data_IF_057569199710
#
_entry.id   IF_057569199710
#
_cell.length_a   1.000
_cell.length_b   1.000
_cell.length_c   1.000
_cell.angle_alpha   90.00
_cell.angle_beta   90.00
_cell.angle_gamma   90.00
#
_symmetry.space_group_name_H-M   'P 1'
#
loop_
_entity.id
_entity.type
_entity.pdbx_description
1 polymer ?
#
# COMPACT_ATOMS: atom_id res chain seq x y z
N UNK A 1 -41.23 72.77 15.12
CA UNK A 1 -40.39 71.87 15.63
C UNK A 1 -39.63 71.49 14.56
N UNK A 2 -38.25 71.39 13.89
CA UNK A 2 -37.58 70.63 13.20
C UNK A 2 -38.29 69.57 11.99
N UNK A 3 -37.76 69.72 10.62
CA UNK A 3 -36.73 69.09 10.01
C UNK A 3 -37.42 67.48 9.81
N UNK A 4 -36.92 66.76 8.64
CA UNK A 4 -36.71 67.48 7.49
C UNK A 4 -36.89 66.36 6.12
N UNK A 5 -36.93 66.68 5.10
CA UNK A 5 -35.72 65.74 3.83
C UNK A 5 -36.26 64.49 3.60
N UNK A 6 -37.35 64.36 1.98
CA UNK A 6 -36.20 64.14 0.71
C UNK A 6 -35.60 62.80 0.55
N UNK A 7 -35.67 62.13 -0.91
CA UNK A 7 -35.22 61.32 -1.29
C UNK A 7 -35.57 59.58 -1.49
N UNK A 8 -36.30 59.60 -2.08
CA UNK A 8 -36.12 58.06 -2.96
C UNK A 8 -34.74 57.72 -3.64
N UNK A 9 -34.48 56.40 -4.20
CA UNK A 9 -33.76 56.24 -5.04
C UNK A 9 -33.08 54.63 -4.91
N UNK A 10 -34.21 53.67 -6.00
CA UNK A 10 -34.19 52.60 -5.52
C UNK A 10 -32.43 51.75 -5.87
N UNK A 11 -32.92 50.69 -4.63
CA UNK A 11 -32.35 49.42 -4.26
C UNK A 11 -32.47 48.47 -5.40
N UNK A 12 -31.73 48.17 -6.23
CA UNK A 12 -31.53 47.24 -7.52
C UNK A 12 -31.42 45.73 -6.96
N UNK A 13 -32.08 45.27 -7.73
CA UNK A 13 -32.16 43.56 -6.73
C UNK A 13 -30.75 42.68 -7.51
N UNK A 14 -29.49 42.56 -6.39
CA UNK A 14 -28.55 42.00 -6.97
C UNK A 14 -28.51 40.55 -6.45
N UNK A 15 -28.84 39.21 -7.35
CA UNK A 15 -28.74 38.03 -6.87
C UNK A 15 -27.28 37.96 -6.45
N UNK A 16 -27.08 37.17 -5.22
CA UNK A 16 -25.87 36.60 -4.86
C UNK A 16 -25.40 35.96 -5.25
N UNK A 17 -24.80 34.98 -6.27
CA UNK A 17 -24.29 34.03 -6.61
C UNK A 17 -23.49 33.44 -6.00
N UNK A 18 -23.83 32.49 -4.66
CA UNK A 18 -23.26 31.84 -3.75
C UNK A 18 -22.86 30.49 -5.28
N UNK A 19 -21.21 30.51 -5.12
CA UNK A 19 -20.51 29.90 -5.89
C UNK A 19 -20.07 28.65 -5.12
N UNK A 20 -20.76 27.39 -5.68
CA UNK A 20 -20.28 26.42 -4.94
C UNK A 20 -19.03 25.83 -5.20
N UNK A 21 -17.81 25.83 -4.27
CA UNK A 21 -16.57 25.34 -4.30
C UNK A 21 -16.50 24.09 -4.33
N UNK A 22 -16.26 23.47 -5.37
CA UNK A 22 -16.20 21.62 -5.38
C UNK A 22 -14.75 21.50 -5.46
N UNK A 23 -14.94 21.15 -3.92
CA UNK A 23 -13.71 20.11 -3.28
C UNK A 23 -13.44 18.85 -4.03
N UNK A 24 -12.86 18.82 -4.95
CA UNK A 24 -11.99 17.53 -5.82
C UNK A 24 -11.59 16.80 -4.55
N UNK A 25 -11.68 16.57 -3.90
CA UNK A 25 -11.49 15.03 -2.97
C UNK A 25 -11.16 14.05 -3.68
N UNK A 26 -9.80 14.40 -5.24
CA UNK A 26 -9.39 13.28 -5.84
C UNK A 26 -8.89 11.84 -4.81
N UNK A 27 -9.85 10.44 -3.88
CA UNK A 27 -9.37 9.57 -3.91
C UNK A 27 -7.31 9.19 -4.87
N UNK A 28 -6.61 9.46 -4.26
CA UNK A 28 -5.25 9.48 -5.02
C UNK A 28 -5.20 7.73 -5.28
N UNK A 29 -5.88 7.28 -6.39
CA UNK A 29 -5.60 5.87 -6.91
C UNK A 29 -4.18 4.75 -6.39
N UNK A 30 -4.22 3.82 -5.51
CA UNK A 30 -3.28 3.29 -5.01
C UNK A 30 -1.87 2.70 -5.74
N UNK A 31 -0.87 3.34 -5.14
CA UNK A 31 0.46 3.39 -5.79
C UNK A 31 1.24 1.93 -5.09
N UNK A 32 2.55 2.29 -5.55
CA UNK A 32 3.18 1.31 -4.65
C UNK A 32 3.53 1.99 -2.99
N UNK A 33 3.33 0.90 -2.34
CA UNK A 33 3.26 0.45 -0.85
C UNK A 33 1.74 0.70 -0.03
N UNK A 34 1.16 0.79 -1.50
CA UNK A 34 -0.45 0.41 -0.30
C UNK A 34 -0.36 -1.08 0.01
N UNK A 35 -1.49 -0.94 1.15
CA UNK A 35 -1.79 -2.10 1.43
C UNK A 35 -2.58 -3.18 0.10
N UNK A 36 -2.24 -4.56 0.76
CA UNK A 36 -3.17 -5.72 -0.20
C UNK A 36 -3.39 -6.46 0.92
N UNK A 37 -4.21 -7.46 0.62
CA UNK A 37 -4.47 -8.71 1.03
C UNK A 37 -4.37 -9.92 0.09
N UNK A 38 -3.26 -10.67 0.41
CA UNK A 38 -3.31 -11.78 -0.50
C UNK A 38 -4.38 -12.77 -0.44
N UNK A 39 -4.66 -12.89 -2.12
CA UNK A 39 -5.74 -13.79 -2.48
C UNK A 39 -5.15 -15.33 -2.10
N UNK A 40 -4.46 -15.56 -2.29
CA UNK A 40 -3.29 -17.35 -2.05
C UNK A 40 -2.88 -17.02 -1.22
N UNK A 41 -3.41 -17.56 0.49
CA UNK A 41 -1.67 -18.07 1.40
C UNK A 41 -1.56 -19.39 1.51
N UNK A 42 -0.33 -19.77 1.45
CA UNK A 42 0.12 -20.70 1.58
C UNK A 42 -0.09 -21.78 2.75
N UNK A 43 -0.02 -23.34 2.72
CA UNK A 43 -0.46 -23.50 4.24
C UNK A 43 0.40 -23.63 4.53
N UNK A 44 0.23 -23.26 6.07
CA UNK A 44 1.25 -22.55 7.25
C UNK A 44 1.70 -21.18 6.96
N UNK A 45 1.04 -20.62 6.12
CA UNK A 45 1.50 -19.37 6.12
C UNK A 45 2.95 -19.17 4.64
N UNK A 46 3.15 -18.19 4.78
CA UNK A 46 4.76 -17.49 4.02
C UNK A 46 5.62 -17.74 5.04
N UNK A 47 6.78 -17.79 4.28
CA UNK A 47 7.70 -18.11 5.03
C UNK A 47 8.98 -16.54 4.56
N UNK A 48 9.78 -16.47 5.64
CA UNK A 48 10.61 -15.65 5.57
C UNK A 48 12.13 -15.83 4.60
N UNK A 49 11.68 -16.46 4.17
CA UNK A 49 13.50 -16.70 3.15
C UNK A 49 12.61 -16.54 1.57
N UNK A 50 11.56 -16.18 0.88
CA UNK A 50 10.29 -16.10 0.44
C UNK A 50 10.40 -15.03 -0.53
N UNK A 51 9.55 -14.52 -1.47
CA UNK A 51 8.92 -13.82 -2.33
C UNK A 51 8.01 -13.88 -2.72
N UNK A 52 6.43 -14.01 -2.64
CA UNK A 52 5.11 -14.10 -3.03
C UNK A 52 4.61 -12.84 -4.17
N UNK A 53 4.13 -13.16 -5.51
CA UNK A 53 3.86 -12.00 -6.31
C UNK A 53 2.29 -12.65 -6.89
N UNK A 54 1.50 -11.54 -6.10
CA UNK A 54 0.35 -12.31 -7.45
C UNK A 54 0.12 -11.04 -8.41
N UNK A 55 0.42 -11.42 -9.58
CA UNK A 55 -0.17 -10.32 -10.85
C UNK A 55 -1.47 -10.83 -11.25
N UNK A 56 -1.86 -9.11 -11.39
CA UNK A 56 -3.61 -9.19 -11.46
C UNK A 56 -4.33 -8.87 -10.61
N UNK A 57 -3.82 -8.44 -9.11
CA UNK A 57 -4.79 -8.14 -8.25
C UNK A 57 -5.25 -7.00 -8.21
N UNK A 58 -6.54 -6.94 -8.17
CA UNK A 58 -6.96 -5.74 -8.21
C UNK A 58 -7.03 -4.68 -6.94
N UNK A 59 -6.25 -5.36 -5.80
CA UNK A 59 -6.54 -4.46 -5.30
C UNK A 59 -5.46 -2.70 -5.41
N UNK A 60 -4.49 -3.61 -6.21
CA UNK A 60 -3.04 -2.89 -6.70
C UNK A 60 -3.51 -2.02 -7.79
N UNK A 61 -3.38 -0.84 -8.21
CA UNK A 61 -3.38 0.09 -9.93
C UNK A 61 -2.41 -0.75 -9.99
N UNK A 62 -1.38 -0.97 -9.47
CA UNK A 62 -0.06 -1.87 -10.83
C UNK A 62 -0.13 -3.28 -10.68
N UNK A 63 -1.11 -3.55 -10.81
CA UNK A 63 -1.69 -5.11 -10.02
C UNK A 63 -0.56 -6.20 -9.90
N UNK A 64 -0.12 -5.98 -9.04
CA UNK A 64 1.03 -6.52 -8.43
C UNK A 64 0.81 -6.31 -6.67
N UNK A 65 -0.05 -7.41 -5.96
CA UNK A 65 0.75 -7.27 -4.67
C UNK A 65 1.55 -8.17 -4.71
N UNK A 66 2.70 -8.04 -3.40
CA UNK A 66 3.73 -8.49 -3.33
C UNK A 66 3.84 -8.74 -1.55
N UNK A 67 4.12 -10.33 -1.58
CA UNK A 67 4.68 -10.54 -0.13
C UNK A 67 6.09 -10.96 0.34
N UNK A 68 6.51 -10.03 0.57
CA UNK A 68 8.29 -10.02 0.83
C UNK A 68 8.64 -10.16 1.87
N UNK A 69 9.02 -11.55 1.92
CA UNK A 69 9.80 -12.08 3.13
C UNK A 69 9.26 -12.25 4.47
N UNK A 70 7.76 -12.29 4.11
CA UNK A 70 6.64 -12.43 5.60
C UNK A 70 6.61 -14.21 6.05
N UNK A 71 6.99 -13.57 7.21
CA UNK A 71 6.95 -15.24 8.45
C UNK A 71 5.57 -15.32 8.43
N UNK A 72 4.58 -16.17 8.72
CA UNK A 72 3.72 -16.51 8.77
C UNK A 72 2.38 -16.22 8.21
N UNK A 73 0.82 -16.50 8.35
CA UNK A 73 -0.48 -16.27 8.00
C UNK A 73 -0.97 -14.92 7.65
N UNK A 74 -1.49 -14.17 7.01
CA UNK A 74 -2.17 -13.13 7.11
C UNK A 74 -3.70 -13.41 7.48
N UNK A 75 -4.43 -14.57 7.47
CA UNK A 75 -5.32 -14.22 8.18
C UNK A 75 -5.33 -14.75 9.55
N UNK A 76 -4.23 -15.12 10.71
CA UNK A 76 -3.95 -15.23 11.63
C UNK A 76 -3.16 -14.41 12.41
N UNK A 77 -4.12 -13.09 12.74
CA UNK A 77 -3.13 -11.67 13.33
C UNK A 77 -3.72 -11.68 14.87
N UNK A 78 -2.38 -11.46 15.11
CA UNK A 78 -2.33 -11.14 16.85
C UNK A 78 -3.48 -10.62 17.46
N UNK A 79 -3.93 -11.34 18.46
CA UNK A 79 -5.06 -10.47 19.27
C UNK A 79 -6.67 -10.61 18.28
N UNK A 80 -6.48 -11.06 17.16
CA UNK A 80 -7.65 -10.99 16.47
C UNK A 80 -7.88 -12.42 15.55
N UNK A 81 -6.90 -13.29 15.45
CA UNK A 81 -7.14 -14.99 15.26
C UNK A 81 -7.70 -15.63 16.55
N UNK A 82 -8.35 -16.38 16.84
CA UNK A 82 -8.35 -17.09 18.16
C UNK A 82 -7.29 -17.90 18.38
N UNK A 83 -6.72 -18.43 17.52
CA UNK A 83 -5.15 -18.92 17.96
C UNK A 83 -4.20 -18.38 18.03
N UNK A 84 -4.41 -16.84 17.53
CA UNK A 84 -2.68 -15.93 18.23
C UNK A 84 -3.79 -15.14 19.28
N UNK A 85 -3.68 -15.56 20.41
CA UNK A 85 -3.40 -14.76 21.79
C UNK A 85 -2.58 -13.57 21.61
N UNK A 86 -3.25 -12.41 22.55
CA UNK A 86 -1.69 -11.76 22.64
C UNK A 86 -0.69 -12.20 23.72
N UNK A 87 -1.10 -13.12 24.42
CA UNK A 87 -0.31 -13.55 25.82
C UNK A 87 0.87 -14.14 25.26
N UNK A 88 1.51 -13.92 23.87
CA UNK A 88 3.20 -14.62 24.03
C UNK A 88 3.23 -15.92 23.87
N UNK A 89 2.04 -16.95 23.51
CA UNK A 89 2.39 -18.07 23.12
C UNK A 89 2.15 -18.27 22.02
N UNK A 90 3.39 -17.58 20.82
CA UNK A 90 2.86 -17.92 19.52
C UNK A 90 3.12 -18.69 18.69
N UNK A 91 2.22 -19.41 17.58
CA UNK A 91 1.93 -20.21 16.22
C UNK A 91 2.99 -19.75 15.64
N UNK A 92 4.13 -20.22 14.95
CA UNK A 92 4.69 -19.47 13.87
C UNK A 92 4.34 -19.25 13.04
N UNK A 93 2.80 -19.41 12.29
CA UNK A 93 1.68 -18.85 11.63
C UNK A 93 1.52 -17.21 11.92
N UNK A 94 1.42 -16.70 13.54
CA UNK A 94 0.60 -15.79 13.64
C UNK A 94 1.90 -14.72 13.74
N UNK A 95 0.90 -13.25 12.79
CA UNK A 95 1.20 -12.26 12.30
C UNK A 95 1.06 -10.83 13.19
N UNK A 96 2.02 -10.09 13.18
CA UNK A 96 1.42 -8.52 13.21
C UNK A 96 0.76 -7.68 12.23
N UNK A 97 -0.77 -7.60 12.60
CA UNK A 97 -1.67 -6.82 11.49
C UNK A 97 -1.20 -5.47 11.26
N UNK A 98 -2.27 -4.95 10.51
CA UNK A 98 -2.44 -3.23 10.21
C UNK A 98 -2.55 -2.63 12.09
N UNK A 99 -2.33 -2.13 11.97
CA UNK A 99 -2.33 -0.85 13.04
C UNK A 99 -1.71 -1.52 14.61
N UNK A 100 -0.98 -2.71 14.72
CA UNK A 100 -0.24 -3.09 15.68
C UNK A 100 1.02 -2.65 15.95
N UNK A 101 1.34 -1.30 15.37
CA UNK A 101 2.58 -0.67 15.39
C UNK A 101 3.93 -1.44 15.37
N UNK A 102 3.67 -2.58 14.96
CA UNK A 102 4.83 -3.65 14.15
C UNK A 102 6.10 -2.65 13.47
N UNK A 103 7.49 -3.65 14.44
CA UNK A 103 8.70 -3.07 13.50
C UNK A 103 8.49 -3.40 12.31
N UNK A 104 9.19 -2.65 11.59
CA UNK A 104 8.98 -2.71 9.84
C UNK A 104 10.34 -4.06 9.62
N UNK A 105 11.28 -4.03 10.69
CA UNK A 105 12.68 -5.03 10.97
C UNK A 105 12.01 -6.37 10.71
N UNK A 106 10.69 -6.55 11.37
CA UNK A 106 10.51 -8.08 11.88
C UNK A 106 9.77 -8.85 10.98
N UNK A 107 9.50 -10.37 10.84
CA UNK A 107 9.63 -10.78 9.69
C UNK A 107 8.17 -10.99 9.50
N UNK A 108 7.21 -10.92 10.57
CA UNK A 108 5.81 -11.42 10.86
C UNK A 108 5.02 -9.89 10.80
N UNK A 109 5.70 -8.92 10.21
CA UNK A 109 5.21 -7.32 10.68
C UNK A 109 4.11 -6.92 8.95
N UNK A 110 3.14 -7.55 8.85
CA UNK A 110 2.16 -7.08 8.04
C UNK A 110 2.41 -6.22 7.01
N UNK A 111 2.12 -4.66 7.85
CA UNK A 111 2.04 -3.57 6.68
C UNK A 111 3.69 -3.38 6.30
N UNK A 112 4.85 -4.05 6.72
CA UNK A 112 5.91 -4.15 6.11
C UNK A 112 6.30 -4.81 4.89
N UNK A 113 5.90 -6.02 5.08
CA UNK A 113 5.76 -7.22 4.14
C UNK A 113 4.82 -7.13 3.02
N UNK A 114 3.64 -6.80 3.04
CA UNK A 114 2.53 -6.98 2.52
C UNK A 114 2.45 -5.51 2.19
N UNK A 115 2.27 -5.94 0.65
CA UNK A 115 1.88 -4.42 0.05
C UNK A 115 1.87 -4.82 -1.68
N UNK A 116 1.54 -3.80 -2.61
CA UNK A 116 1.09 -2.96 -3.79
C UNK A 116 2.60 -2.68 -4.29
N UNK A 117 3.04 -3.33 -5.42
CA UNK A 117 4.63 -2.72 -5.91
C UNK A 117 4.19 -2.76 -7.58
N UNK A 118 5.31 -2.48 -8.27
CA UNK A 118 5.76 -2.41 -9.04
C UNK A 118 6.95 -2.72 -9.64
N UNK A 119 6.89 -3.57 -11.22
CA UNK A 119 8.07 -4.12 -11.75
C UNK A 119 8.69 -2.93 -12.59
N UNK A 120 10.34 -2.42 -11.66
CA UNK A 120 10.77 -1.45 -12.07
C UNK A 120 12.31 -1.73 -12.86
N UNK A 121 12.49 -3.06 -13.33
CA UNK A 121 13.14 -3.58 -14.62
C UNK A 121 12.93 -4.44 -15.29
N UNK A 122 13.43 -4.57 -16.61
CA UNK A 122 12.90 -5.46 -17.60
C UNK A 122 13.87 -5.56 -18.54
N UNK A 123 13.91 -6.53 -19.10
CA UNK A 123 15.11 -6.61 -20.25
C UNK A 123 14.81 -6.03 -21.18
N UNK A 124 15.92 -5.58 -22.09
CA UNK A 124 15.76 -4.30 -23.02
C UNK A 124 14.84 -5.30 -24.11
N UNK A 125 14.35 -4.25 -24.96
CA UNK A 125 13.16 -4.30 -25.77
C UNK A 125 12.24 -5.29 -25.52
N UNK A 126 12.20 -5.29 -23.95
CA UNK A 126 10.88 -6.03 -23.59
C UNK A 126 10.05 -4.97 -23.80
N UNK A 127 8.26 -5.35 -24.24
CA UNK A 127 7.31 -4.80 -23.98
C UNK A 127 6.44 -4.81 -22.28
N UNK A 128 6.95 -5.07 -21.38
CA UNK A 128 6.59 -4.83 -20.20
C UNK A 128 6.50 -3.84 -19.76
N UNK A 129 5.52 -2.99 -18.91
CA UNK A 129 5.46 -1.87 -18.13
C UNK A 129 6.29 -2.16 -17.32
N UNK A 130 7.12 -1.33 -17.12
CA UNK A 130 8.24 -0.65 -15.71
C UNK A 130 7.54 0.82 -14.80
N UNK A 131 7.83 0.40 -13.59
CA UNK A 131 7.94 2.04 -13.25
C UNK A 131 9.28 2.58 -12.30
N UNK A 132 8.87 3.79 -12.23
CA UNK A 132 10.12 4.37 -10.83
C UNK A 132 9.94 3.84 -9.51
N UNK A 133 10.76 3.41 -8.79
CA UNK A 133 10.40 3.12 -7.41
C UNK A 133 10.11 4.59 -6.80
N UNK A 134 8.96 4.93 -5.52
CA UNK A 134 9.10 6.25 -4.87
C UNK A 134 9.99 5.75 -3.95
N UNK A 135 9.80 6.87 -2.90
CA UNK A 135 10.67 7.10 -1.75
C UNK A 135 10.53 6.12 -0.38
N UNK A 136 11.31 5.51 0.48
CA UNK A 136 11.66 4.66 0.62
C UNK A 136 11.44 3.03 -0.04
N UNK A 137 11.43 2.91 -1.28
CA UNK A 137 11.43 1.76 -2.04
C UNK A 137 12.86 1.65 -2.54
N UNK A 138 13.30 0.50 -3.19
CA UNK A 138 14.11 -0.12 -3.96
C UNK A 138 14.03 -0.40 -4.95
N UNK A 139 14.87 -0.78 -5.85
CA UNK A 139 14.50 -1.35 -7.11
C UNK A 139 15.41 -2.64 -7.04
N UNK A 140 14.81 -3.93 -6.46
CA UNK A 140 15.42 -5.19 -5.64
C UNK A 140 15.06 -6.55 -6.88
N UNK A 141 16.27 -7.24 -7.15
CA UNK A 141 15.82 -8.68 -7.82
C UNK A 141 15.08 -9.32 -6.72
N UNK A 142 13.32 -10.09 -7.35
CA UNK A 142 12.53 -10.95 -6.17
C UNK A 142 12.44 -11.90 -6.82
N UNK A 143 12.80 -12.32 -8.09
CA UNK A 143 12.44 -13.18 -8.83
C UNK A 143 13.22 -13.95 -9.53
N UNK A 144 14.03 -14.55 -9.45
CA UNK A 144 15.04 -14.80 -10.61
C UNK A 144 14.63 -16.17 -11.04
N UNK A 145 13.46 -17.14 -10.57
CA UNK A 145 13.45 -18.15 -11.11
C UNK A 145 11.53 -17.80 -11.54
N UNK A 146 11.10 -18.77 -12.77
CA UNK A 146 9.89 -18.64 -12.95
C UNK A 146 9.28 -18.04 -14.51
N UNK A 147 8.56 -17.57 -15.07
CA UNK A 147 8.02 -17.36 -16.57
C UNK A 147 8.68 -15.88 -16.95
N UNK A 148 9.44 -15.61 -18.00
CA UNK A 148 9.89 -14.24 -18.51
C UNK A 148 8.67 -12.95 -18.04
N UNK A 149 7.38 -13.21 -17.78
CA UNK A 149 6.26 -12.18 -17.34
C UNK A 149 6.41 -11.83 -15.54
N UNK A 150 7.08 -12.83 -15.13
CA UNK A 150 7.16 -12.64 -13.88
C UNK A 150 8.61 -12.32 -12.86
N UNK A 151 9.68 -13.04 -13.81
CA UNK A 151 11.23 -13.17 -13.05
C UNK A 151 11.68 -11.14 -13.75
N UNK A 152 12.36 -11.06 -12.89
CA UNK A 152 12.78 -9.24 -12.49
C UNK A 152 12.84 -8.79 -11.43
N UNK A 153 12.98 -7.34 -11.24
CA UNK A 153 13.07 -6.52 -10.38
C UNK A 153 12.10 -5.91 -9.56
N UNK A 154 11.61 -5.56 -8.94
CA UNK A 154 10.25 -5.03 -8.43
C UNK A 154 10.28 -4.07 -7.07
N UNK A 155 9.81 -3.01 -6.82
CA UNK A 155 10.37 -2.31 -5.66
C UNK A 155 9.84 -2.49 -4.17
N UNK A 156 10.63 -2.89 -3.77
CA UNK A 156 10.90 -3.36 -2.48
C UNK A 156 11.29 -1.96 -1.56
N UNK A 157 10.35 -2.48 -0.22
CA UNK A 157 10.35 -1.45 0.96
C UNK A 157 11.78 -1.52 1.52
N UNK A 158 12.79 -0.26 1.78
CA UNK A 158 14.40 -0.29 2.03
C UNK A 158 14.27 -0.76 3.67
N UNK A 159 12.94 -0.57 4.56
CA UNK A 159 13.43 -0.76 5.86
C UNK A 159 13.53 -2.10 6.04
N UNK A 160 12.92 -3.61 5.10
CA UNK A 160 12.68 -4.73 5.11
C UNK A 160 14.51 -5.36 4.10
N UNK A 161 14.97 -4.66 3.25
CA UNK A 161 16.43 -5.02 2.97
C UNK A 161 17.07 -5.30 4.05
N UNK A 162 17.20 -6.38 4.50
CA UNK A 162 18.96 -6.32 5.93
C UNK A 162 19.64 -4.98 5.51
N UNK A 163 20.25 -4.73 6.52
CA UNK A 163 21.66 -4.78 6.46
C UNK A 163 22.60 -5.60 5.95
N UNK A 164 23.01 -6.07 4.81
CA UNK A 164 23.60 -6.32 3.74
C UNK A 164 25.03 -5.97 3.97
N UNK A 165 25.79 -5.71 5.53
CA UNK A 165 26.69 -4.99 5.59
C UNK A 165 27.84 -6.59 5.57
N UNK A 166 28.84 -6.17 4.50
CA UNK A 166 29.36 -6.86 3.94
C UNK A 166 30.22 -7.47 4.82
#
# INVERSE_FOLDING_TARGET
MKDRARFGLGVGLVPFLLGVAALSVGCEAPGVGDPCDPENVPAGGFVSREAYLETSSVQCRTRVCMVYKLQGDTDKVIGEHPDCPLDGTMDDDCVAGPGSGCDPSQATCVPARVYCTCRCDAPAGSSTSTCECPDGYSCEPVLQLGGAGIRGSYCVKKSTLGDEES
#
